data_IF_836630300666
#
_entry.id   IF_836630300666
#
_cell.length_a   1.000
_cell.length_b   1.000
_cell.length_c   1.000
_cell.angle_alpha   90.00
_cell.angle_beta   90.00
_cell.angle_gamma   90.00
#
_symmetry.space_group_name_H-M   'P 1'
#
loop_
_entity.id
_entity.type
_entity.pdbx_description
1 polymer ?
#
# COMPACT_ATOMS: atom_id res chain seq x y z
N UNK A 1 19.18 12.48 -8.38
CA UNK A 1 19.70 11.59 -7.53
C UNK A 1 18.28 11.00 -7.18
N UNK A 2 18.51 9.78 -6.50
CA UNK A 2 17.05 9.34 -5.81
C UNK A 2 16.37 9.92 -5.11
N UNK A 3 16.78 10.45 -4.07
CA UNK A 3 16.44 11.52 -3.10
C UNK A 3 15.60 12.71 -3.95
N UNK A 4 16.18 13.32 -5.43
CA UNK A 4 15.24 14.19 -5.62
C UNK A 4 13.70 13.79 -6.42
N UNK A 5 14.23 12.51 -7.05
CA UNK A 5 12.92 11.68 -7.53
C UNK A 5 11.75 11.48 -6.41
N UNK A 6 12.33 11.28 -5.24
CA UNK A 6 11.05 10.79 -4.16
C UNK A 6 10.55 11.81 -3.87
N UNK A 7 11.53 13.25 -3.38
CA UNK A 7 10.59 14.21 -3.75
C UNK A 7 9.81 14.77 -4.46
N UNK A 8 10.16 14.54 -5.50
CA UNK A 8 9.30 15.25 -6.87
C UNK A 8 7.73 14.23 -6.43
N UNK A 9 8.07 12.81 -6.51
CA UNK A 9 6.29 12.22 -6.32
C UNK A 9 5.87 12.33 -5.21
N UNK A 10 6.41 12.43 -4.09
CA UNK A 10 5.85 12.84 -2.70
C UNK A 10 5.05 14.55 -2.65
N UNK A 11 5.52 15.61 -3.35
CA UNK A 11 4.93 16.86 -3.64
C UNK A 11 3.82 16.45 -4.49
N UNK A 12 3.34 15.29 -5.04
CA UNK A 12 2.21 15.10 -5.60
C UNK A 12 0.92 15.08 -4.99
N UNK A 13 0.91 14.77 -3.20
CA UNK A 13 0.58 14.83 -1.98
C UNK A 13 0.36 15.82 -1.11
N UNK A 14 -0.58 16.93 -1.74
CA UNK A 14 -0.79 18.61 -1.38
C UNK A 14 -1.03 18.35 -0.08
N UNK A 15 -1.07 19.36 1.04
CA UNK A 15 -1.77 19.41 2.58
C UNK A 15 -3.15 18.82 2.57
N UNK A 16 -3.90 18.92 1.26
CA UNK A 16 -5.49 18.34 1.61
C UNK A 16 -5.59 17.07 1.20
N UNK A 17 -4.81 16.53 0.51
CA UNK A 17 -4.78 14.83 0.05
C UNK A 17 -3.98 14.27 1.38
N UNK A 18 -2.98 14.97 2.23
CA UNK A 18 -2.46 14.02 3.54
C UNK A 18 -2.99 14.44 4.49
N UNK A 19 -4.24 15.68 4.65
CA UNK A 19 -5.55 15.42 5.30
C UNK A 19 -6.26 14.81 5.27
N UNK A 20 -7.01 14.33 4.32
CA UNK A 20 -8.07 13.29 3.32
C UNK A 20 -7.17 11.90 4.36
N UNK A 21 -5.94 11.17 3.65
CA UNK A 21 -5.46 10.20 3.92
C UNK A 21 -5.04 10.17 5.84
N UNK A 22 -4.99 11.43 6.56
CA UNK A 22 -5.18 10.86 7.96
C UNK A 22 -6.25 10.70 8.57
N UNK A 23 -6.90 11.94 8.31
CA UNK A 23 -8.86 11.86 8.58
C UNK A 23 -9.19 10.04 8.28
N UNK A 24 -9.01 9.82 6.76
CA UNK A 24 -9.88 8.63 6.34
C UNK A 24 -9.10 7.26 7.31
N UNK A 25 -7.90 7.64 7.68
CA UNK A 25 -7.17 6.27 8.00
C UNK A 25 -7.61 6.21 9.46
N UNK A 26 -7.95 7.23 10.40
CA UNK A 26 -8.58 6.68 11.72
C UNK A 26 -9.87 6.12 11.70
N UNK A 27 -10.68 5.51 10.89
CA UNK A 27 -11.43 4.80 10.30
C UNK A 27 -11.21 3.57 9.89
N UNK A 28 -10.10 3.07 9.31
CA UNK A 28 -9.44 1.93 9.28
C UNK A 28 -8.63 1.45 10.38
N UNK A 29 -8.03 2.25 11.03
CA UNK A 29 -7.38 1.93 11.87
C UNK A 29 -7.79 1.33 13.34
N UNK A 30 -9.40 1.61 13.61
CA UNK A 30 -10.27 0.97 14.65
C UNK A 30 -10.59 -0.35 14.77
N UNK A 31 -10.28 -1.42 13.94
CA UNK A 31 -10.47 -2.51 13.18
C UNK A 31 -8.93 -3.14 12.51
N UNK A 32 -7.81 -2.60 12.52
CA UNK A 32 -6.87 -2.14 11.82
C UNK A 32 -5.99 -3.56 10.87
N UNK A 33 -6.25 -4.70 11.83
CA UNK A 33 -6.03 -6.00 11.26
C UNK A 33 -6.88 -6.66 10.44
N UNK A 34 -8.11 -6.79 10.87
CA UNK A 34 -9.71 -6.75 9.93
C UNK A 34 -9.66 -6.43 8.94
N UNK A 35 -9.52 -5.19 9.23
CA UNK A 35 -9.52 -4.52 7.78
C UNK A 35 -8.26 -4.31 6.52
N UNK A 36 -7.24 -4.86 6.87
CA UNK A 36 -6.01 -4.73 6.45
C UNK A 36 -5.95 -6.42 5.88
N UNK A 37 -6.44 -7.12 6.68
CA UNK A 37 -7.42 -9.01 5.80
C UNK A 37 -7.99 -8.50 4.59
N UNK A 38 -9.29 -7.50 5.42
CA UNK A 38 -10.34 -7.73 4.30
C UNK A 38 -9.86 -7.21 3.02
N UNK A 39 -8.82 -6.29 3.07
CA UNK A 39 -8.06 -6.05 1.39
C UNK A 39 -7.07 -6.83 1.10
N UNK A 40 -6.66 -8.34 1.65
CA UNK A 40 -5.89 -9.05 0.80
C UNK A 40 -6.79 -10.33 0.33
N UNK A 41 -7.82 -10.40 1.21
CA UNK A 41 -8.87 -11.21 0.65
C UNK A 41 -9.97 -11.06 -0.21
N UNK A 42 -10.13 -9.71 -0.58
CA UNK A 42 -10.23 -9.43 -1.67
C UNK A 42 -9.38 -9.21 -3.14
N UNK A 43 -8.51 -9.11 -2.92
CA UNK A 43 -7.23 -8.71 -3.52
C UNK A 43 -6.97 -10.08 -4.68
N UNK A 44 -7.11 -11.09 -3.49
CA UNK A 44 -6.86 -12.48 -3.90
C UNK A 44 -7.90 -13.22 -4.15
N UNK A 45 -9.46 -13.01 -3.74
CA UNK A 45 -10.44 -13.57 -4.91
C UNK A 45 -10.56 -12.93 -5.83
N UNK A 46 -9.78 -11.45 -6.20
CA UNK A 46 -9.13 -11.06 -7.90
C UNK A 46 -8.59 -11.57 -8.61
N UNK A 47 -7.23 -11.70 -8.21
CA UNK A 47 -6.15 -11.87 -8.26
C UNK A 47 -5.68 -13.82 -7.68
N UNK A 48 -6.41 -13.98 -8.01
CA UNK A 48 -6.14 -15.46 -6.89
C UNK A 48 -4.11 -15.83 -7.40
N UNK A 49 -3.94 -15.54 -8.60
CA UNK A 49 -1.85 -15.92 -8.54
C UNK A 49 -1.29 -15.08 -8.05
N UNK A 50 -1.93 -13.85 -7.30
CA UNK A 50 -1.03 -12.88 -6.62
C UNK A 50 -0.48 -13.82 -5.36
N UNK A 51 -1.22 -14.83 -4.96
CA UNK A 51 -0.48 -15.58 -3.65
C UNK A 51 0.60 -15.64 -3.76
N UNK A 52 0.84 -16.87 -4.98
CA UNK A 52 2.05 -17.56 -5.57
C UNK A 52 3.70 -16.31 -4.84
N UNK A 53 2.87 -15.18 -4.82
CA UNK A 53 4.56 -13.75 -4.70
C UNK A 53 4.81 -13.97 -3.41
N UNK A 54 4.34 -14.43 -2.39
CA UNK A 54 4.40 -15.00 -0.75
C UNK A 54 4.72 -16.49 -0.90
N UNK A 55 5.90 -16.69 -0.70
CA UNK A 55 6.46 -18.22 -0.06
C UNK A 55 5.12 -19.01 0.91
N UNK A 56 5.20 -18.06 1.90
CA UNK A 56 3.97 -18.49 2.77
C UNK A 56 2.69 -18.63 2.89
N UNK A 57 2.32 -18.24 1.59
CA UNK A 57 0.72 -18.90 1.53
C UNK A 57 0.08 -19.68 0.23
N UNK A 58 1.61 -20.31 -0.78
CA UNK A 58 1.46 -21.04 -1.59
C UNK A 58 0.79 -22.13 -1.09
N UNK A 59 1.14 -23.22 0.19
CA UNK A 59 0.44 -24.31 0.74
C UNK A 59 -0.70 -24.02 1.16
N UNK A 60 -1.24 -22.87 1.45
CA UNK A 60 -2.48 -22.59 2.29
C UNK A 60 -3.93 -22.69 1.15
N UNK A 61 -4.53 -23.28 1.12
CA UNK A 61 -5.80 -23.35 0.51
C UNK A 61 -6.54 -22.28 0.22
N UNK A 62 -6.94 -21.96 -0.46
CA UNK A 62 -7.77 -20.53 -1.11
C UNK A 62 -9.24 -20.89 -0.06
N UNK A 63 -9.66 -21.45 0.35
CA UNK A 63 -10.66 -21.74 1.53
C UNK A 63 -10.31 -21.46 3.16
N UNK A 64 -9.10 -21.62 3.05
CA UNK A 64 -8.46 -21.24 4.40
C UNK A 64 -7.16 -20.23 4.54
N UNK A 65 -7.45 -19.60 3.79
CA UNK A 65 -6.24 -18.38 3.45
C UNK A 65 -6.95 -17.36 4.26
N UNK A 66 -7.75 -17.32 4.39
CA UNK A 66 -9.01 -16.31 5.01
C UNK A 66 -8.46 -16.23 6.55
N UNK A 67 -8.67 -17.57 7.06
CA UNK A 67 -8.48 -17.67 8.54
C UNK A 67 -6.98 -18.08 9.11
N UNK A 68 -6.39 -17.77 7.78
CA UNK A 68 -4.51 -18.18 7.93
C UNK A 68 -3.78 -17.12 9.23
N UNK A 69 -3.22 -17.75 9.90
CA UNK A 69 -2.45 -16.87 10.50
C UNK A 69 -1.03 -15.85 9.77
N UNK A 70 -1.08 -16.38 8.30
CA UNK A 70 -0.02 -16.13 7.80
C UNK A 70 -0.77 -14.53 6.88
N UNK A 71 -1.94 -14.76 6.78
CA UNK A 71 -3.22 -13.36 6.48
C UNK A 71 -2.93 -12.69 7.55
N UNK A 72 -3.30 -12.57 8.38
CA UNK A 72 -3.30 -12.20 9.84
C UNK A 72 -2.30 -11.63 9.86
N UNK A 73 -0.87 -12.30 10.21
CA UNK A 73 0.40 -11.63 10.41
C UNK A 73 0.92 -10.60 8.96
N UNK A 74 0.60 -11.02 7.95
CA UNK A 74 0.33 -10.15 6.55
C UNK A 74 -0.08 -8.64 6.50
N UNK A 75 -1.18 -9.12 7.03
CA UNK A 75 -2.46 -7.48 7.25
C UNK A 75 -1.68 -6.77 8.16
N UNK A 76 -1.19 -7.28 9.24
CA UNK A 76 -0.75 -6.74 10.37
C UNK A 76 0.50 -5.59 10.25
N UNK A 77 1.60 -6.32 9.11
CA UNK A 77 2.58 -5.79 9.27
C UNK A 77 1.99 -4.21 7.74
N UNK A 78 1.40 -4.96 6.99
CA UNK A 78 1.07 -3.81 6.15
C UNK A 78 0.28 -2.53 6.59
N UNK A 79 -0.38 -2.79 7.58
CA UNK A 79 -1.44 -2.12 8.43
C UNK A 79 -0.36 -1.24 8.92
N UNK A 80 1.07 -1.40 9.73
CA UNK A 80 1.57 -0.81 10.40
C UNK A 80 2.85 -0.15 9.39
N UNK A 81 2.64 -0.53 7.89
CA UNK A 81 3.37 0.14 7.23
C UNK A 81 2.66 1.39 6.82
N UNK A 82 1.44 1.29 6.72
CA UNK A 82 0.24 2.39 6.42
C UNK A 82 0.44 3.62 7.21
N UNK A 83 0.59 3.20 8.90
CA UNK A 83 0.43 3.98 9.79
C UNK A 83 1.41 4.75 9.62
N UNK A 84 2.43 4.34 9.73
CA UNK A 84 3.85 4.88 9.23
C UNK A 84 4.59 6.10 8.44
N UNK A 85 3.48 5.52 7.18
CA UNK A 85 3.38 6.39 6.15
C UNK A 85 2.58 7.81 6.54
N UNK A 86 1.44 7.59 7.09
CA UNK A 86 0.19 8.59 7.86
C UNK A 86 1.05 9.45 9.39
N UNK A 87 1.94 8.62 9.53
CA UNK A 87 2.63 9.73 10.78
C UNK A 87 3.92 10.46 10.48
N UNK A 88 4.19 10.22 8.98
CA UNK A 88 4.98 11.04 8.42
C UNK A 88 4.76 12.22 7.48
N UNK A 89 2.94 11.91 7.25
CA UNK A 89 2.73 12.41 6.29
C UNK A 89 3.06 14.31 6.16
N UNK A 90 3.05 15.18 7.44
CA UNK A 90 3.51 16.44 7.58
C UNK A 90 4.95 17.17 7.24
N UNK A 91 5.82 15.70 7.58
CA UNK A 91 7.36 16.61 7.05
C UNK A 91 7.51 16.18 5.74
N UNK A 92 8.20 16.55 4.69
CA UNK A 92 8.39 16.01 3.17
C UNK A 92 9.49 15.10 3.16
N UNK A 93 10.62 15.23 4.43
CA UNK A 93 11.77 14.62 4.66
C UNK A 93 11.58 13.02 4.46
N UNK A 94 10.68 12.89 5.96
CA UNK A 94 10.24 11.69 6.64
C UNK A 94 9.17 10.99 6.07
N UNK A 95 8.12 11.53 5.26
CA UNK A 95 7.74 11.38 4.02
C UNK A 95 8.01 10.23 2.89
N UNK A 96 9.11 10.77 2.30
CA UNK A 96 10.31 10.61 1.46
C UNK A 96 10.57 9.07 1.90
N UNK A 97 11.65 9.26 3.38
CA UNK A 97 11.87 8.22 3.54
C UNK A 97 11.22 7.20 4.06
N UNK A 98 9.65 7.33 4.12
CA UNK A 98 8.68 5.94 4.92
C UNK A 98 8.41 5.67 3.22
N UNK A 99 8.22 6.10 2.39
CA UNK A 99 7.44 5.79 0.86
C UNK A 99 8.39 4.89 0.11
N UNK A 100 9.62 5.67 0.58
CA UNK A 100 11.02 5.05 -0.36
C UNK A 100 11.38 3.53 0.64
N UNK A 101 11.18 3.68 1.77
CA UNK A 101 11.72 2.49 2.01
C UNK A 101 10.57 1.09 2.22
N UNK A 102 9.04 1.56 1.83
CA UNK A 102 8.53 0.64 1.50
C UNK A 102 8.54 -0.02 0.37
N UNK A 103 8.94 1.08 -0.82
CA UNK A 103 9.34 0.90 -2.16
C UNK A 103 10.29 -0.18 -2.42
N UNK A 104 11.34 0.30 -1.86
CA UNK A 104 12.58 -0.50 -1.55
C UNK A 104 12.47 -2.23 -1.58
N UNK A 105 11.55 -2.62 -0.13
CA UNK A 105 11.23 -3.76 0.47
C UNK A 105 10.48 -4.41 -0.73
N UNK A 106 9.37 -3.44 -1.61
CA UNK A 106 8.50 -3.85 -2.35
C UNK A 106 9.34 -4.83 -3.80
N UNK A 107 10.38 -4.03 -3.81
CA UNK A 107 11.43 -4.03 -5.40
C UNK A 107 12.15 -4.90 -4.89
N UNK A 108 12.62 -5.72 -3.13
CA UNK A 108 13.42 -6.66 -3.05
C UNK A 108 12.46 -8.24 -3.72
N UNK A 109 11.14 -8.07 -3.12
CA UNK A 109 10.17 -9.04 -3.61
C UNK A 109 9.58 -9.30 -4.87
N UNK A 110 10.15 -8.52 -5.61
CA UNK A 110 10.16 -8.47 -6.93
C UNK A 110 9.00 -8.02 -7.42
N UNK A 111 7.96 -6.90 -6.27
CA UNK A 111 6.94 -6.71 -7.04
C UNK A 111 6.79 -5.29 -7.95
N UNK A 112 5.77 -5.59 -8.55
CA UNK A 112 5.66 -4.41 -9.71
C UNK A 112 4.67 -3.27 -9.21
N UNK A 113 4.81 -2.16 -10.00
CA UNK A 113 3.62 -1.06 -10.35
C UNK A 113 2.56 -1.44 -10.29
N UNK A 114 2.08 -2.45 -11.00
CA UNK A 114 0.96 -2.75 -11.05
C UNK A 114 0.32 -3.86 -10.11
N UNK A 115 1.00 -4.45 -9.39
CA UNK A 115 0.48 -5.15 -8.46
C UNK A 115 0.11 -4.31 -7.33
N UNK A 116 0.75 -2.97 -7.18
CA UNK A 116 0.27 -2.16 -6.34
C UNK A 116 -1.18 -1.35 -6.75
N UNK A 117 -1.26 -1.24 -8.02
CA UNK A 117 -2.44 -0.31 -8.67
C UNK A 117 -3.11 -1.59 -8.43
N UNK A 118 -3.50 -2.56 -8.52
CA UNK A 118 -4.27 -3.99 -8.32
C UNK A 118 -4.55 -4.01 -6.81
N UNK A 119 -4.25 -3.19 -5.68
CA UNK A 119 -4.50 -2.97 -4.39
C UNK A 119 -5.57 -1.82 -4.37
N UNK A 120 -5.49 -0.83 -4.95
CA UNK A 120 -6.15 0.07 -4.96
C UNK A 120 -7.53 0.04 -4.62
N UNK A 121 -8.58 -0.70 -5.45
CA UNK A 121 -9.87 -0.95 -5.78
C UNK A 121 -10.32 -1.52 -4.31
N UNK A 122 -9.11 -2.40 -3.56
CA UNK A 122 -9.75 -3.19 -2.77
C UNK A 122 -9.49 -2.65 -1.39
N UNK A 123 -8.32 -1.54 -1.48
CA UNK A 123 -8.22 -0.53 -0.32
C UNK A 123 -9.77 0.62 -0.40
N UNK A 124 -10.10 0.53 -0.63
CA UNK A 124 -10.94 2.01 -1.49
C UNK A 124 -12.39 1.13 -0.84
N UNK A 125 -12.17 0.38 -1.41
CA UNK A 125 -14.08 -0.81 -0.79
C UNK A 125 -14.04 -0.92 0.43
N UNK A 126 -13.08 -1.64 1.30
CA UNK A 126 -12.67 -1.11 2.78
C UNK A 126 -12.62 0.20 3.42
N UNK A 127 -11.83 1.22 3.11
CA UNK A 127 -12.31 2.39 3.58
C UNK A 127 -13.48 2.98 3.24
N UNK A 128 -14.62 2.75 2.60
CA UNK A 128 -16.04 3.27 2.41
C UNK A 128 -16.35 2.39 3.56
N UNK A 129 -16.40 0.73 3.20
CA UNK A 129 -17.25 0.02 4.94
C UNK A 129 -16.67 1.06 5.90
N UNK A 130 -15.63 0.93 6.43
CA UNK A 130 -15.23 1.92 7.41
C UNK A 130 -15.89 2.88 7.99
N UNK A 131 -16.08 3.80 6.75
CA UNK A 131 -16.74 5.39 6.72
C UNK A 131 -18.11 4.87 6.49
N UNK A 132 -18.67 4.18 6.91
CA UNK A 132 -20.18 4.17 6.71
C UNK A 132 -21.07 3.87 5.62
N UNK A 133 -20.19 3.40 4.45
CA UNK A 133 -20.58 2.98 2.98
C UNK A 133 -20.47 4.03 2.06
N UNK A 134 -19.67 5.36 2.55
CA UNK A 134 -19.75 6.33 1.67
C UNK A 134 -18.10 6.64 1.45
N UNK A 135 -17.23 7.15 0.37
CA UNK A 135 -16.62 7.32 0.02
C UNK A 135 -16.57 9.00 -0.78
N UNK A 136 -16.18 10.17 -0.26
CA UNK A 136 -16.06 11.22 -1.01
C UNK A 136 -14.48 11.28 -2.26
N UNK A 137 -14.72 11.48 -3.23
CA UNK A 137 -14.10 11.13 -4.77
C UNK A 137 -12.95 12.06 -4.33
N UNK A 138 -12.33 12.84 -3.45
CA UNK A 138 -11.60 13.55 -2.98
C UNK A 138 -10.53 12.37 -2.13
N UNK A 139 -11.29 12.19 -1.04
CA UNK A 139 -10.13 10.83 -0.22
C UNK A 139 -9.82 10.03 -1.33
N UNK A 140 -10.85 9.38 -1.74
CA UNK A 140 -10.18 8.00 -2.61
C UNK A 140 -9.10 8.70 -3.56
N UNK A 141 -9.29 10.01 -4.61
CA UNK A 141 -8.12 10.38 -5.39
C UNK A 141 -6.70 10.26 -4.53
N UNK A 142 -7.13 10.79 -3.21
CA UNK A 142 -5.48 10.88 -2.45
C UNK A 142 -4.85 9.60 -2.10
N UNK A 143 -5.96 8.80 -1.57
CA UNK A 143 -5.26 7.24 -1.61
C UNK A 143 -4.93 6.73 -3.31
N UNK A 144 -5.40 6.84 -4.08
CA UNK A 144 -5.03 6.50 -5.21
C UNK A 144 -3.71 7.31 -5.66
N UNK A 145 -3.64 8.56 -5.35
CA UNK A 145 -2.30 9.21 -5.55
C UNK A 145 -1.35 8.09 -4.93
N UNK A 146 -1.41 8.39 -3.30
CA UNK A 146 -0.28 7.70 -2.48
C UNK A 146 -0.15 6.63 -3.08
N UNK A 147 -0.66 5.32 -3.22
CA UNK A 147 -0.29 4.22 -3.61
C UNK A 147 0.32 4.54 -5.57
N UNK A 148 -0.12 5.19 -6.35
CA UNK A 148 0.91 5.47 -7.61
C UNK A 148 2.30 5.89 -6.73
N UNK A 149 2.25 6.86 -6.46
CA UNK A 149 3.92 7.06 -6.00
C UNK A 149 4.37 5.86 -5.18
N UNK A 150 4.34 5.22 -4.29
CA UNK A 150 4.65 4.33 -4.38
C UNK A 150 4.98 2.93 -5.15
N UNK A 151 3.90 2.41 -6.40
CA UNK A 151 4.10 2.12 -7.59
C UNK A 151 5.14 2.88 -8.58
N UNK A 152 5.33 4.06 -8.31
CA UNK A 152 6.23 4.68 -9.44
C UNK A 152 7.99 4.56 -8.66
N UNK A 153 8.03 4.53 -7.64
CA UNK A 153 9.02 4.62 -6.85
C UNK A 153 9.76 2.97 -7.29
N UNK A 154 9.06 1.95 -6.90
CA UNK A 154 9.45 0.80 -6.76
C UNK A 154 9.34 0.56 -8.76
N UNK A 155 9.15 1.18 -9.40
CA UNK A 155 9.38 1.19 -11.16
C UNK A 155 10.70 1.52 -11.42
N UNK A 156 11.14 2.77 -10.51
CA UNK A 156 12.07 3.87 -10.84
C UNK A 156 13.41 2.99 -10.29
N UNK A 157 13.10 2.44 -8.55
CA UNK A 157 14.34 1.31 -8.20
C UNK A 157 14.68 0.10 -8.86
N UNK A 158 13.68 -0.39 -9.51
CA UNK A 158 14.10 -1.97 -10.51
C UNK A 158 14.62 -1.00 -12.27
N UNK A 159 14.13 0.21 -12.70
CA UNK A 159 15.08 0.43 -13.56
C UNK A 159 16.52 0.77 -13.22
N UNK A 160 16.65 1.57 -12.39
CA UNK A 160 17.92 1.76 -11.88
C UNK A 160 19.02 0.37 -10.92
N UNK A 161 18.20 -0.44 -10.61
CA UNK A 161 19.01 -1.69 -10.35
C UNK A 161 19.41 -2.09 -11.49
N UNK A 162 18.76 -2.51 -13.06
CA UNK A 162 18.77 -3.14 -14.32
C UNK A 162 20.13 -2.15 -14.96
N UNK A 163 20.34 -0.88 -14.37
CA UNK A 163 21.61 0.00 -15.07
C UNK A 163 22.86 -0.07 -14.62
N UNK A 164 22.35 -0.28 -13.31
CA UNK A 164 23.68 -0.57 -12.12
C UNK A 164 24.49 -2.16 -12.41
N UNK A 165 24.28 -2.71 -12.81
CA UNK A 165 24.29 -4.43 -13.13
C UNK A 165 25.11 -4.75 -14.69
N UNK A 166 25.37 -3.43 -15.65
CA UNK A 166 26.02 -3.49 -17.14
C UNK A 166 26.67 -2.72 -16.80
#
# INVERSE_FOLDING_TARGET
SMQSLVASETKRLNAEHRKLIRDSYEFMKVEANKNGQGIFIRLFAEFPHYKTIWPNFREIPDSALISSDGLKNHARVYMAGLQHIVESLDDDSTLGEAVKRIAMTHTKWYIKKYHIESMVPELLDVLKECMGGTLPRETAFAWTTLYDIIGNLIQMMQKNSRQSSI
#
